data_IF_036266303662
#
_entry.id   IF_036266303662
#
_cell.length_a   1.000
_cell.length_b   1.000
_cell.length_c   1.000
_cell.angle_alpha   90.00
_cell.angle_beta   90.00
_cell.angle_gamma   90.00
#
_symmetry.space_group_name_H-M   'P 1'
#
loop_
_entity.id
_entity.type
_entity.pdbx_description
1 polymer ?
#
# COMPACT_ATOMS: atom_id res chain seq x y z
N UNK A 1 -24.56 -16.90 -4.08
CA UNK A 1 -24.50 -16.05 -3.06
C UNK A 1 -23.96 -15.52 -1.54
N UNK A 2 -24.35 -16.25 -0.51
CA UNK A 2 -23.85 -15.72 0.70
C UNK A 2 -22.13 -16.30 0.43
N UNK A 3 -21.60 -17.35 0.06
CA UNK A 3 -20.36 -18.01 0.05
C UNK A 3 -19.67 -17.31 -0.55
N UNK A 4 -20.19 -16.24 -1.87
CA UNK A 4 -19.07 -15.49 -2.50
C UNK A 4 -18.87 -14.23 -1.99
N UNK A 5 -19.75 -13.65 -1.16
CA UNK A 5 -19.98 -12.40 -0.48
C UNK A 5 -18.75 -12.96 0.98
N UNK A 6 -18.35 -13.57 1.20
CA UNK A 6 -17.57 -14.31 2.61
C UNK A 6 -16.53 -14.15 2.12
N UNK A 7 -16.13 -15.05 1.14
CA UNK A 7 -15.21 -15.17 -0.32
C UNK A 7 -14.58 -13.81 -0.13
N UNK A 8 -15.62 -12.83 -1.04
CA UNK A 8 -14.75 -11.09 -1.12
C UNK A 8 -14.51 -10.78 -0.16
N UNK A 9 -15.18 -10.45 1.23
CA UNK A 9 -14.64 -10.40 2.05
C UNK A 9 -13.59 -10.90 2.81
N UNK A 10 -13.37 -12.37 2.71
CA UNK A 10 -12.57 -12.44 2.98
C UNK A 10 -10.91 -12.02 2.26
N UNK A 11 -11.13 -12.02 1.07
CA UNK A 11 -9.85 -11.42 -0.19
C UNK A 11 -9.55 -10.17 -0.04
N UNK A 12 -10.74 -9.55 0.53
CA UNK A 12 -10.24 -7.94 0.85
C UNK A 12 -9.76 -7.42 2.15
N UNK A 13 -10.06 -8.54 3.26
CA UNK A 13 -9.20 -8.38 4.53
C UNK A 13 -7.76 -9.01 4.50
N UNK A 14 -7.71 -9.69 3.40
CA UNK A 14 -5.97 -10.47 3.21
C UNK A 14 -5.81 -9.15 2.27
N UNK A 15 -6.20 -8.95 1.57
CA UNK A 15 -5.25 -7.88 1.14
C UNK A 15 -5.13 -6.52 1.95
N UNK A 16 -5.39 -6.14 2.46
CA UNK A 16 -5.45 -4.91 3.82
C UNK A 16 -4.41 -5.81 4.68
N UNK A 17 -4.58 -6.67 5.15
CA UNK A 17 -3.49 -7.66 6.22
C UNK A 17 -1.95 -7.31 5.59
N UNK A 18 -2.12 -8.22 4.06
CA UNK A 18 -0.65 -7.84 3.68
C UNK A 18 -0.06 -6.62 3.29
N UNK A 19 -0.82 -5.70 2.66
CA UNK A 19 -0.24 -4.28 2.97
C UNK A 19 0.57 -3.46 4.03
N UNK A 20 -0.24 -4.06 5.39
CA UNK A 20 0.44 -3.47 6.95
C UNK A 20 1.30 -4.39 7.21
N UNK A 21 1.50 -5.39 7.09
CA UNK A 21 2.56 -6.40 7.21
C UNK A 21 4.09 -6.20 7.15
N UNK A 22 4.19 -4.74 6.48
CA UNK A 22 5.78 -4.45 6.83
C UNK A 22 6.16 -3.22 7.54
N UNK A 23 4.99 -2.57 8.04
CA UNK A 23 5.01 -1.16 8.68
C UNK A 23 5.65 -1.18 10.22
N UNK A 24 6.63 -0.91 10.41
CA UNK A 24 7.07 -1.12 12.08
C UNK A 24 5.63 -0.79 12.99
N UNK A 25 6.47 -1.16 14.07
CA UNK A 25 4.75 -1.18 15.07
C UNK A 25 5.00 0.82 15.69
N UNK A 26 6.44 1.59 15.14
CA UNK A 26 6.47 3.05 15.54
C UNK A 26 5.57 3.77 14.31
N UNK A 27 6.25 3.32 12.95
CA UNK A 27 5.26 3.83 11.99
C UNK A 27 4.32 3.51 12.15
N UNK A 28 3.51 2.44 12.30
CA UNK A 28 1.75 2.52 12.43
C UNK A 28 1.15 3.17 13.11
N UNK A 29 2.02 3.33 14.67
CA UNK A 29 1.21 4.33 15.83
C UNK A 29 1.55 5.69 15.23
N UNK A 30 2.20 6.57 14.69
CA UNK A 30 2.66 7.72 13.91
C UNK A 30 1.80 7.68 12.54
N UNK A 31 1.40 6.76 11.72
CA UNK A 31 0.13 6.80 10.93
C UNK A 31 -1.49 6.99 11.49
N UNK A 32 -1.32 6.09 13.07
CA UNK A 32 -2.39 6.60 13.64
C UNK A 32 -3.14 7.78 14.49
N UNK A 33 -1.62 8.14 14.88
CA UNK A 33 -1.99 9.44 15.69
C UNK A 33 -2.25 10.70 14.05
N UNK A 34 -2.03 10.39 12.36
CA UNK A 34 -1.97 11.20 11.63
C UNK A 34 -3.68 10.96 11.38
N UNK A 35 -4.37 9.78 11.17
CA UNK A 35 -5.43 9.38 10.61
C UNK A 35 -6.41 10.38 11.31
N UNK A 36 -6.14 10.48 12.91
CA UNK A 36 -7.00 10.88 14.33
C UNK A 36 -7.20 12.37 14.04
N UNK A 37 -5.92 13.01 13.83
CA UNK A 37 -5.86 14.49 13.59
C UNK A 37 -6.59 14.72 12.59
N UNK A 38 -6.44 14.15 11.38
CA UNK A 38 -7.40 14.33 10.17
C UNK A 38 -8.92 14.38 10.72
N UNK A 39 -9.36 13.16 11.08
CA UNK A 39 -10.84 12.57 11.36
C UNK A 39 -10.82 13.76 12.63
N UNK A 40 -10.16 13.80 13.44
CA UNK A 40 -10.64 15.54 14.34
C UNK A 40 -11.15 16.69 13.52
N UNK A 41 -10.51 16.96 12.50
CA UNK A 41 -10.67 18.13 11.32
C UNK A 41 -11.75 17.96 10.15
N UNK A 42 -11.90 16.67 9.27
CA UNK A 42 -12.35 16.21 8.25
C UNK A 42 -14.05 15.71 9.13
N UNK A 43 -15.06 16.31 9.00
CA UNK A 43 -16.36 15.72 9.27
C UNK A 43 -16.63 15.12 8.52
N UNK A 44 -16.61 13.68 8.37
CA UNK A 44 -16.97 12.68 7.24
C UNK A 44 -17.55 11.95 7.78
N UNK A 45 -18.59 11.09 6.99
CA UNK A 45 -19.57 9.82 7.63
C UNK A 45 -19.01 8.66 7.84
N UNK A 46 -17.72 8.62 7.41
CA UNK A 46 -16.60 7.69 7.95
C UNK A 46 -14.94 7.71 8.72
N UNK A 47 -14.40 6.76 9.75
CA UNK A 47 -13.25 7.18 10.27
C UNK A 47 -12.18 6.65 8.94
N UNK A 48 -11.22 7.35 9.09
CA UNK A 48 -10.05 7.25 7.88
C UNK A 48 -9.50 6.30 9.16
N UNK A 49 -8.62 4.95 8.90
CA UNK A 49 -7.50 4.29 9.48
C UNK A 49 -6.36 4.20 8.61
N UNK A 50 -5.53 3.69 9.65
CA UNK A 50 -4.16 3.65 8.55
C UNK A 50 -4.36 2.23 7.70
N UNK A 51 -4.93 1.83 7.42
CA UNK A 51 -4.78 0.40 6.50
C UNK A 51 -5.88 1.56 5.55
N UNK A 52 -6.41 2.15 5.53
CA UNK A 52 -7.40 2.97 4.20
C UNK A 52 -6.05 3.92 3.71
N UNK A 53 -5.36 4.48 4.67
CA UNK A 53 -4.21 5.47 4.12
C UNK A 53 -3.31 4.73 3.33
N UNK A 54 -2.80 3.84 4.32
CA UNK A 54 -1.72 3.21 3.29
C UNK A 54 -2.12 1.90 1.75
N UNK A 55 -3.29 1.63 2.13
CA UNK A 55 -3.74 0.86 0.47
C UNK A 55 -4.09 2.09 -0.23
N UNK A 56 -4.55 3.58 -0.19
CA UNK A 56 -4.07 4.64 -1.18
C UNK A 56 -3.05 4.81 -1.46
N UNK A 57 -2.38 5.10 -0.62
CA UNK A 57 -0.88 5.63 -1.03
C UNK A 57 -0.34 4.67 -1.89
N UNK A 58 -0.29 3.13 -1.61
CA UNK A 58 0.22 2.65 -2.13
C UNK A 58 -0.26 2.19 -3.44
N UNK A 59 -1.85 2.31 -3.81
CA UNK A 59 -2.20 1.90 -5.28
C UNK A 59 -1.97 3.68 -6.27
N UNK A 60 -2.24 4.94 -5.14
CA UNK A 60 -1.04 5.71 -6.50
C UNK A 60 0.20 5.48 -6.28
N UNK A 61 0.98 4.93 -5.61
CA UNK A 61 2.08 4.88 -5.88
C UNK A 61 2.28 3.40 -6.90
N UNK A 62 1.73 2.80 -6.99
CA UNK A 62 1.74 1.92 -8.24
C UNK A 62 1.72 2.32 -9.11
N UNK A 63 0.08 2.97 -9.80
CA UNK A 63 -0.16 3.54 -10.83
C UNK A 63 0.50 4.62 -11.20
N UNK A 64 1.15 5.27 -10.57
CA UNK A 64 2.16 6.64 -10.82
C UNK A 64 3.51 5.96 -11.39
N UNK A 65 4.06 4.83 -10.61
CA UNK A 65 5.22 3.69 -11.18
C UNK A 65 4.86 3.03 -12.27
N UNK A 66 4.04 2.46 -12.52
CA UNK A 66 3.54 2.56 -14.10
C UNK A 66 3.03 2.97 -14.93
N UNK A 67 2.74 4.49 -14.96
CA UNK A 67 2.64 5.53 -16.00
C UNK A 67 4.43 5.94 -15.62
N UNK A 68 5.39 5.95 -14.68
CA UNK A 68 6.68 6.50 -15.52
C UNK A 68 7.76 5.23 -15.26
N UNK A 69 8.05 4.53 -16.51
CA UNK A 69 8.36 3.94 -17.34
C UNK A 69 8.86 2.63 -16.38
N UNK A 70 8.13 2.05 -15.58
CA UNK A 70 7.97 0.68 -14.92
C UNK A 70 9.57 -0.12 -14.48
N UNK A 71 10.25 -0.04 -15.90
CA UNK A 71 11.68 -0.52 -16.05
C UNK A 71 12.63 0.10 -14.94
N UNK A 72 12.33 1.33 -14.92
CA UNK A 72 13.61 1.80 -13.54
C UNK A 72 13.39 1.74 -12.42
N UNK A 73 11.93 2.02 -12.41
CA UNK A 73 11.63 1.49 -10.79
C UNK A 73 11.55 -0.09 -10.21
N UNK A 74 11.45 -0.92 -11.32
CA UNK A 74 12.21 -2.01 -10.78
C UNK A 74 13.08 -1.90 -10.47
N UNK A 75 14.24 -1.54 -11.83
CA UNK A 75 15.98 -1.14 -11.38
C UNK A 75 16.19 -0.79 -10.21
N UNK A 76 15.62 0.16 -9.11
CA UNK A 76 15.44 0.34 -8.09
C UNK A 76 15.14 -0.34 -7.04
N UNK A 77 13.89 -1.06 -7.19
CA UNK A 77 13.54 -2.02 -5.76
C UNK A 77 14.04 -3.07 -6.00
N UNK A 78 14.17 -3.80 -7.04
CA UNK A 78 15.13 -5.09 -7.21
C UNK A 78 16.21 -5.00 -8.02
N UNK A 79 17.31 -4.93 -7.04
CA UNK A 79 19.05 -4.57 -7.41
C UNK A 79 19.52 -6.02 -7.97
N UNK A 80 18.50 -7.15 -8.21
CA UNK A 80 19.03 -7.80 -9.48
C UNK A 80 18.74 -7.62 -10.20
N UNK A 81 17.80 -7.13 -10.63
CA UNK A 81 17.63 -6.89 -11.97
C UNK A 81 19.17 -5.52 -12.68
N UNK A 82 19.18 -4.65 -11.44
CA UNK A 82 20.75 -3.81 -12.05
C UNK A 82 22.12 -4.67 -12.55
N UNK A 83 22.14 -5.37 -11.86
CA UNK A 83 23.00 -6.60 -12.46
C UNK A 83 23.49 -7.39 -13.48
N UNK A 84 22.41 -7.86 -13.94
CA UNK A 84 22.25 -8.93 -15.69
C UNK A 84 22.47 -7.88 -16.75
N UNK A 85 22.26 -6.02 -16.55
CA UNK A 85 22.77 -5.67 -17.92
C UNK A 85 24.18 -5.30 -17.98
N UNK A 86 24.82 -5.04 -16.74
CA UNK A 86 26.03 -4.82 -16.50
C UNK A 86 27.10 -6.31 -17.60
N UNK A 87 26.45 -7.51 -17.36
CA UNK A 87 27.29 -8.73 -18.17
C UNK A 87 26.50 -8.75 -19.41
N UNK A 88 26.37 -7.98 -19.86
CA UNK A 88 25.96 -7.92 -21.04
C UNK A 88 26.95 -6.53 -21.70
N UNK A 89 28.16 -6.62 -21.92
CA UNK A 89 29.38 -6.39 -22.60
C UNK A 89 30.33 -7.15 -23.32
#
# INVERSE_FOLDING_TARGET
>A
MVIDSIYQWWKETWRYRVITFRISRVSHYQLQMICDAINKRVNTEYEITPEMITSRVMETFIEEAFSDSTNRIAECIVPELKRKRRHIK
#
